data_IF_792113818501
#
_entry.id   IF_792113818501
#
_cell.length_a   1.000
_cell.length_b   1.000
_cell.length_c   1.000
_cell.angle_alpha   90.00
_cell.angle_beta   90.00
_cell.angle_gamma   90.00
#
_symmetry.space_group_name_H-M   'P 1'
#
loop_
_entity.id
_entity.type
_entity.pdbx_description
1 polymer ?
#
# COMPACT_ATOMS: atom_id res chain seq x y z
N UNK A 1 23.58 -3.38 -7.47
CA UNK A 1 23.37 -2.33 -7.09
C UNK A 1 21.91 -2.06 -5.94
N UNK A 2 22.24 -1.52 -4.50
CA UNK A 2 20.89 -2.09 -4.00
C UNK A 2 19.77 -0.42 -4.39
N UNK A 3 18.88 -0.78 -4.54
CA UNK A 3 17.79 0.51 -4.89
C UNK A 3 16.03 0.38 -4.03
N UNK A 4 16.04 1.14 -3.92
CA UNK A 4 14.77 1.15 -3.47
C UNK A 4 13.58 1.01 -4.11
N UNK A 5 12.64 -0.01 -3.92
CA UNK A 5 11.72 -0.19 -5.22
C UNK A 5 10.21 0.70 -4.86
N UNK A 6 10.25 0.29 -3.89
CA UNK A 6 8.51 1.07 -3.32
C UNK A 6 9.13 1.51 -1.95
N UNK A 7 8.28 2.69 -1.24
CA UNK A 7 7.13 2.57 -0.01
C UNK A 7 6.01 2.63 -0.32
N UNK A 8 5.83 1.62 0.59
CA UNK A 8 4.34 1.55 1.06
C UNK A 8 3.64 1.79 2.41
N UNK A 9 2.57 2.75 2.02
CA UNK A 9 1.61 3.56 2.91
C UNK A 9 0.56 2.89 2.94
N UNK A 10 -0.15 2.84 4.02
CA UNK A 10 -1.29 1.93 4.84
C UNK A 10 -2.38 3.59 4.62
N UNK A 11 -3.47 3.59 4.20
CA UNK A 11 -4.40 4.57 4.19
C UNK A 11 -6.03 4.17 4.23
N UNK A 12 -6.42 5.52 5.31
CA UNK A 12 -7.49 5.52 5.41
C UNK A 12 -8.62 5.98 3.72
N UNK A 13 -7.60 6.56 3.26
CA UNK A 13 -8.78 7.07 2.02
C UNK A 13 -8.04 7.12 0.78
N UNK A 14 -7.89 5.84 0.32
CA UNK A 14 -7.09 5.42 -0.89
C UNK A 14 -7.19 6.78 -2.51
N UNK A 15 -8.59 7.38 -2.52
CA UNK A 15 -8.87 7.65 -3.51
C UNK A 15 -8.40 9.10 -3.20
N UNK A 16 -8.47 9.69 -1.95
CA UNK A 16 -8.22 11.01 -1.52
C UNK A 16 -6.56 11.27 -1.32
N UNK A 17 -5.89 10.27 -1.19
CA UNK A 17 -4.16 9.82 -1.12
C UNK A 17 -4.07 9.90 -2.48
N UNK A 18 -4.02 8.88 -3.21
CA UNK A 18 -3.72 8.94 -4.92
C UNK A 18 -4.17 10.31 -5.67
N UNK A 19 -4.97 11.01 -5.46
CA UNK A 19 -5.38 12.36 -6.11
C UNK A 19 -4.31 13.02 -5.78
N UNK A 20 -4.29 13.26 -4.09
CA UNK A 20 -3.46 14.13 -3.52
C UNK A 20 -1.63 14.07 -4.50
N UNK A 21 -0.83 12.70 -4.24
CA UNK A 21 -0.07 12.36 -4.81
C UNK A 21 0.32 12.85 -6.44
N UNK A 22 -1.47 12.59 -7.23
CA UNK A 22 -1.18 12.48 -8.37
C UNK A 22 -1.41 14.15 -8.62
N UNK A 23 -1.58 14.76 -7.94
CA UNK A 23 -1.80 16.45 -8.18
C UNK A 23 -1.19 17.66 -7.97
N UNK A 24 0.01 16.86 -6.63
CA UNK A 24 0.84 17.86 -5.73
C UNK A 24 2.29 17.23 -6.07
N UNK A 25 2.26 15.66 -6.63
CA UNK A 25 3.63 15.57 -6.91
C UNK A 25 3.64 15.11 -8.38
N UNK A 26 3.30 15.00 -9.19
CA UNK A 26 2.76 14.68 -10.45
C UNK A 26 3.34 13.48 -10.84
N UNK A 27 2.94 12.18 -10.20
CA UNK A 27 2.90 11.01 -9.68
C UNK A 27 2.66 10.63 -10.72
N UNK A 28 2.62 9.76 -11.38
CA UNK A 28 2.10 8.75 -12.91
C UNK A 28 1.37 7.46 -12.17
N UNK A 29 -0.04 7.07 -12.34
CA UNK A 29 -0.31 5.86 -11.83
C UNK A 29 -0.04 4.74 -12.89
N UNK A 30 0.90 3.72 -12.14
CA UNK A 30 0.96 2.43 -12.63
C UNK A 30 -0.37 1.23 -12.57
N UNK A 31 -0.39 1.53 -11.25
CA UNK A 31 -2.23 0.22 -10.94
C UNK A 31 -2.65 1.32 -9.82
N UNK A 32 -4.09 1.31 -10.33
CA UNK A 32 -5.21 2.25 -9.77
C UNK A 32 -6.32 1.20 -9.29
N UNK A 33 -6.47 1.58 -7.80
CA UNK A 33 -7.78 0.90 -7.19
C UNK A 33 -7.95 -0.61 -7.44
N UNK A 34 -6.58 -1.36 -7.55
CA UNK A 34 -6.53 -3.13 -7.95
C UNK A 34 -6.98 -3.55 -6.10
N UNK A 35 -7.85 -4.67 -6.60
CA UNK A 35 -8.10 -5.25 -5.07
C UNK A 35 -7.82 -6.68 -5.23
N UNK A 36 -6.96 -6.90 -3.96
CA UNK A 36 -6.85 -8.02 -3.37
C UNK A 36 -7.25 -8.87 -2.41
N UNK A 37 -7.70 -10.04 -2.24
CA UNK A 37 -8.69 -10.98 -1.49
C UNK A 37 -8.34 -12.50 -1.73
N UNK A 38 -6.87 -12.60 -1.68
CA UNK A 38 -6.55 -14.07 -2.34
C UNK A 38 -5.96 -14.73 -0.71
N UNK A 39 -5.68 -15.80 -0.48
CA UNK A 39 -6.08 -16.85 0.12
C UNK A 39 -4.79 -16.40 1.11
N UNK A 40 -3.71 -15.75 0.98
CA UNK A 40 -2.53 -15.14 2.08
C UNK A 40 -3.11 -14.11 2.56
N UNK A 41 -4.17 -13.00 1.53
CA UNK A 41 -4.86 -12.32 2.48
C UNK A 41 -5.70 -12.60 3.77
N UNK A 42 -6.67 -13.44 3.21
CA UNK A 42 -6.89 -13.75 3.91
C UNK A 42 -6.39 -14.99 5.32
N UNK A 43 -5.45 -15.63 5.19
CA UNK A 43 -4.34 -16.16 6.35
C UNK A 43 -3.40 -15.01 7.16
N UNK A 44 -3.83 -13.83 6.68
CA UNK A 44 -2.76 -12.80 6.95
C UNK A 44 -3.63 -12.17 8.01
N UNK A 45 -4.67 -11.40 7.38
CA UNK A 45 -5.82 -10.36 8.06
C UNK A 45 -7.28 -10.64 8.32
N UNK A 46 -7.47 -12.18 8.32
CA UNK A 46 -9.00 -12.75 7.97
C UNK A 46 -9.76 -12.73 6.74
N UNK A 47 -10.56 -13.92 7.37
CA UNK A 47 -11.98 -13.40 6.36
C UNK A 47 -12.53 -12.44 6.21
N UNK A 48 -13.14 -11.94 4.78
CA UNK A 48 -14.06 -11.06 4.00
C UNK A 48 -13.05 -9.74 4.24
N UNK A 49 -11.59 -9.71 4.26
CA UNK A 49 -10.70 -8.64 3.83
C UNK A 49 -10.19 -8.30 2.38
N UNK A 50 -10.56 -7.21 2.35
CA UNK A 50 -10.23 -7.00 0.69
C UNK A 50 -8.96 -5.72 1.11
N UNK A 51 -7.93 -6.51 0.60
CA UNK A 51 -6.72 -4.99 0.25
C UNK A 51 -7.24 -4.53 -1.31
N UNK A 52 -7.31 -2.94 -1.20
CA UNK A 52 -7.13 -2.44 -2.45
C UNK A 52 -5.56 -1.56 -2.58
N UNK A 53 -5.21 -1.87 -3.56
CA UNK A 53 -3.94 -1.20 -3.87
C UNK A 53 -3.62 -0.11 -4.86
N UNK A 54 -2.84 1.00 -5.07
CA UNK A 54 -2.61 1.79 -5.90
C UNK A 54 -1.01 1.97 -5.96
N UNK A 55 -0.67 1.71 -7.31
CA UNK A 55 1.22 2.17 -7.02
C UNK A 55 1.42 3.52 -8.60
N UNK A 56 1.98 4.05 -7.77
CA UNK A 56 2.51 6.16 -8.66
C UNK A 56 4.06 5.38 -8.42
N UNK A 57 4.65 6.12 -9.63
CA UNK A 57 5.81 6.26 -9.89
C UNK A 57 6.09 7.63 -9.68
N UNK A 58 7.14 7.79 -9.63
CA UNK A 58 7.76 9.58 -9.60
C UNK A 58 7.81 9.76 -11.34
N UNK A 59 7.95 10.83 -12.35
CA UNK A 59 8.36 11.55 -12.89
C UNK A 59 10.10 10.77 -13.00
N UNK A 60 10.75 10.94 -12.13
CA UNK A 60 12.19 10.79 -12.27
C UNK A 60 12.22 8.86 -12.45
N UNK A 61 11.66 8.24 -11.39
CA UNK A 61 11.37 6.47 -11.87
C UNK A 61 11.07 6.74 -13.00
N UNK A 62 10.21 7.10 -13.63
CA UNK A 62 9.78 6.65 -15.27
C UNK A 62 10.57 6.68 -16.04
N UNK A 63 11.48 8.04 -16.04
CA UNK A 63 12.28 8.40 -16.78
C UNK A 63 13.67 7.52 -16.53
N UNK A 64 13.66 6.99 -15.51
CA UNK A 64 15.03 6.08 -15.19
C UNK A 64 14.78 4.58 -15.42
N UNK A 65 13.88 4.22 -15.44
CA UNK A 65 13.08 2.95 -15.30
C UNK A 65 13.61 2.48 -13.69
N UNK A 66 13.42 3.60 -12.45
CA UNK A 66 13.94 3.18 -11.39
C UNK A 66 12.76 2.51 -10.61
N UNK A 67 12.29 1.94 -9.67
CA UNK A 67 11.82 1.91 -8.61
C UNK A 67 11.50 3.20 -7.97
N UNK A 68 11.16 4.44 -8.07
CA UNK A 68 11.19 5.24 -7.11
C UNK A 68 9.36 5.68 -7.23
N UNK A 69 8.98 4.33 -6.34
CA UNK A 69 7.53 4.75 -6.53
C UNK A 69 6.93 4.72 -5.12
N UNK A 70 5.28 4.83 -5.12
CA UNK A 70 4.44 4.55 -3.58
C UNK A 70 3.59 3.41 -4.18
N UNK A 71 3.55 2.67 -2.96
CA UNK A 71 2.43 2.01 -3.05
C UNK A 71 1.16 2.51 -1.73
N UNK A 72 0.48 2.69 -2.42
CA UNK A 72 -1.04 2.93 -1.30
C UNK A 72 -1.70 1.84 -0.85
N UNK A 73 -1.97 1.55 0.14
CA UNK A 73 -2.43 0.16 0.88
C UNK A 73 -4.00 0.24 1.80
N UNK A 74 -5.28 0.41 1.18
CA UNK A 74 -6.12 0.66 1.76
C UNK A 74 -7.01 -0.77 2.35
N UNK A 75 -6.80 -1.39 3.34
CA UNK A 75 -7.50 -2.29 4.25
C UNK A 75 -9.45 -2.35 4.12
N UNK A 76 -9.69 -2.84 3.63
CA UNK A 76 -10.95 -2.83 3.70
C UNK A 76 -11.60 -4.32 4.39
N UNK A 77 -11.90 -3.87 5.84
CA UNK A 77 -12.70 -4.76 6.38
C UNK A 77 -14.43 -5.21 6.34
N UNK A 78 -14.99 -5.51 5.60
CA UNK A 78 -16.60 -5.64 5.96
C UNK A 78 -17.10 -5.95 6.47
N UNK A 79 -16.90 -6.75 7.82
CA UNK A 79 -17.20 -6.67 8.91
C UNK A 79 -16.51 -6.17 10.17
N UNK A 80 -17.20 -5.38 10.85
CA UNK A 80 -15.92 -4.54 11.86
C UNK A 80 -15.24 -5.81 13.28
N UNK A 81 -14.73 -6.53 12.47
CA UNK A 81 -14.01 -7.51 13.37
C UNK A 81 -12.58 -7.24 13.27
N UNK A 82 -11.86 -6.76 14.60
CA UNK A 82 -10.43 -6.14 14.28
C UNK A 82 -10.03 -7.51 13.74
N UNK A 83 -9.22 -7.58 12.86
CA UNK A 83 -8.17 -8.58 12.50
C UNK A 83 -7.17 -8.73 13.62
N UNK A 84 -7.32 -10.09 13.96
CA UNK A 84 -6.86 -10.83 14.91
C UNK A 84 -5.65 -10.68 14.99
N UNK A 85 -4.66 -9.68 15.91
CA UNK A 85 -2.99 -9.96 16.16
C UNK A 85 -2.63 -10.47 17.49
N UNK A 86 -1.18 -11.45 17.26
CA UNK A 86 -0.86 -11.65 18.14
C UNK A 86 -0.33 -10.76 19.18
N UNK A 87 -0.54 -10.62 20.68
CA UNK A 87 -0.51 -9.43 21.87
C UNK A 87 0.98 -8.97 21.98
N UNK A 88 1.94 -9.25 21.02
CA UNK A 88 3.41 -8.69 21.19
C UNK A 88 3.97 -7.56 20.01
N UNK A 89 3.07 -7.29 19.27
CA UNK A 89 2.55 -6.42 18.12
C UNK A 89 2.08 -5.39 18.74
N UNK A 90 2.76 -3.65 19.01
CA UNK A 90 2.45 -2.80 19.87
C UNK A 90 2.28 -2.01 17.70
N UNK A 91 0.77 -2.30 17.49
CA UNK A 91 0.35 -1.26 16.11
C UNK A 91 -0.24 -2.45 15.35
N UNK A 92 -1.58 -2.32 14.79
CA UNK A 92 -2.06 -3.30 14.11
C UNK A 92 -0.68 -3.63 12.36
N UNK A 93 -0.68 -4.75 12.35
CA UNK A 93 0.24 -4.49 10.53
C UNK A 93 -1.34 -3.57 9.88
N UNK A 94 -0.79 -2.46 9.15
CA UNK A 94 -1.68 -2.01 8.45
C UNK A 94 -2.50 -0.92 8.75
N UNK A 95 -2.10 -0.37 10.00
CA UNK A 95 -2.58 0.50 10.86
C UNK A 95 -2.31 2.12 10.03
N UNK A 96 -3.35 3.04 9.96
CA UNK A 96 -3.43 3.92 9.04
C UNK A 96 -2.33 5.17 9.16
N UNK A 97 -1.19 5.43 8.53
CA UNK A 97 0.09 6.38 8.37
C UNK A 97 1.04 5.48 8.86
N UNK A 98 1.38 4.12 9.12
CA UNK A 98 2.83 3.30 9.00
C UNK A 98 2.48 3.29 7.34
N UNK A 99 3.92 2.70 7.47
CA UNK A 99 4.81 2.09 6.53
C UNK A 99 5.65 1.58 6.19
N UNK A 100 5.88 0.64 5.01
CA UNK A 100 6.93 -0.54 4.61
C UNK A 100 7.79 0.11 3.57
N UNK A 101 9.21 -0.10 3.69
CA UNK A 101 9.87 0.11 2.38
C UNK A 101 10.58 -1.42 1.87
N UNK A 102 10.20 -1.72 0.23
CA UNK A 102 10.84 -2.61 -0.27
C UNK A 102 12.23 -2.09 -0.89
N UNK A 103 13.44 -3.12 -0.60
CA UNK A 103 14.34 -2.72 -0.86
C UNK A 103 14.59 -4.10 -1.85
N UNK A 104 15.68 -3.52 -3.27
CA UNK A 104 16.40 -4.51 -4.24
C UNK A 104 17.64 -4.35 -5.05
N UNK A 105 18.13 -5.25 -4.72
CA UNK A 105 19.66 -5.55 -5.68
C UNK A 105 19.34 -6.20 -7.19
#
# INVERSE_FOLDING_TARGET
MINMRHVGIYVKDIIKLTNFYINCFEMLPIVLFEDNNNRIVEELFGKNIVIKTTKLLTPYGKKQGTGDMIELVQINNSIQEKPYLPEEVHGDIGDFGSSHIAIGG
#
